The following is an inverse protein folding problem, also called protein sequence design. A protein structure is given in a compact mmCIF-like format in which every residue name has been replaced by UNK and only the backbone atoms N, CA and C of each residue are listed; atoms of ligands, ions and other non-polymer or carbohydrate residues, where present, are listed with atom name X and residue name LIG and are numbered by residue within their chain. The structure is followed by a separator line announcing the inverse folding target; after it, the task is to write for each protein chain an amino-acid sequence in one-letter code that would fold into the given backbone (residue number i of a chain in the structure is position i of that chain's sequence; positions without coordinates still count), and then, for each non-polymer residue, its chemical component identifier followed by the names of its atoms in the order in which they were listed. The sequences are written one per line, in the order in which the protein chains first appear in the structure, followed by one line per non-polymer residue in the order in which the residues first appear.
data_IF_739327749203
#
_entry.id   IF_739327749203
#
_cell.length_a   1.000
_cell.length_b   1.000
_cell.length_c   1.000
_cell.angle_alpha   90.00
_cell.angle_beta   90.00
_cell.angle_gamma   90.00
#
_symmetry.space_group_name_H-M   'P 1'
#
loop_
_entity.id
_entity.type
_entity.pdbx_description
1 polymer ?
#
# COMPACT_ATOMS: atom_id res chain seq x y z
N UNK A 1 13.65 8.07 -3.05
CA UNK A 1 13.93 6.58 -2.68
C UNK A 1 12.94 5.97 -1.99
N UNK A 2 12.38 4.74 -1.87
CA UNK A 2 11.39 4.55 -0.97
C UNK A 2 11.99 3.73 0.33
N UNK A 3 11.86 4.76 1.45
CA UNK A 3 12.22 4.22 2.99
C UNK A 3 11.22 2.63 3.04
N UNK A 4 12.40 2.08 3.41
CA UNK A 4 12.04 0.70 3.31
C UNK A 4 12.94 -0.01 4.62
N UNK A 5 13.06 0.34 5.26
CA UNK A 5 13.83 0.34 6.75
C UNK A 5 12.11 0.69 7.81
N UNK A 6 11.57 0.71 7.18
CA UNK A 6 10.11 1.22 7.81
C UNK A 6 9.39 -0.73 7.69
N UNK A 7 8.39 -0.65 8.96
CA UNK A 7 7.98 -1.87 9.68
C UNK A 7 7.04 -2.34 8.22
N UNK A 8 6.49 -3.45 7.53
CA UNK A 8 6.04 -4.04 6.66
C UNK A 8 4.58 -3.61 6.92
N UNK A 9 4.07 -3.88 8.41
CA UNK A 9 2.74 -3.47 8.98
C UNK A 9 3.19 -2.96 10.00
N UNK A 10 2.58 -1.72 10.57
CA UNK A 10 3.30 -1.11 11.63
C UNK A 10 2.18 -1.37 12.94
N UNK A 11 2.10 -1.92 13.59
CA UNK A 11 1.17 -2.64 14.41
C UNK A 11 0.39 -1.13 15.62
N UNK A 12 1.23 -0.43 15.74
CA UNK A 12 0.79 0.85 16.14
C UNK A 12 -0.06 1.33 15.97
N UNK A 13 -0.12 1.54 14.23
CA UNK A 13 -1.42 2.66 12.98
C UNK A 13 -2.74 0.94 13.34
N UNK A 14 -2.52 -0.04 13.44
CA UNK A 14 -3.57 -0.88 13.98
C UNK A 14 -4.08 -0.34 15.44
N UNK A 15 -3.51 -0.06 16.21
CA UNK A 15 -3.68 0.22 17.57
C UNK A 15 -4.55 1.70 17.86
N UNK A 16 -4.14 2.69 16.69
CA UNK A 16 -4.42 3.74 16.85
C UNK A 16 -6.05 4.04 16.06
N UNK A 17 -6.20 2.92 14.80
CA UNK A 17 -7.01 2.61 14.38
C UNK A 17 -7.84 2.16 14.94
N UNK A 18 -7.91 1.18 15.87
CA UNK A 18 -8.94 0.64 16.39
C UNK A 18 -9.05 1.30 17.55
N UNK A 19 -8.59 2.19 18.15
CA UNK A 19 -9.07 3.75 19.32
C UNK A 19 -9.91 4.24 18.74
N UNK A 20 -9.63 4.79 17.32
CA UNK A 20 -10.13 5.48 16.64
C UNK A 20 -12.19 4.84 15.86
N UNK A 21 -12.03 3.60 16.06
CA UNK A 21 -13.21 3.01 15.86
C UNK A 21 -14.04 2.86 17.25
N UNK A 22 -13.74 2.91 18.05
CA UNK A 22 -14.36 2.95 19.40
C UNK A 22 -13.96 1.57 19.46
N UNK A 23 -12.81 1.00 19.52
CA UNK A 23 -12.17 -0.55 20.04
C UNK A 23 -12.74 -1.72 19.48
N UNK A 24 -13.55 -1.41 18.37
CA UNK A 24 -13.80 -2.50 17.36
C UNK A 24 -12.93 -3.39 16.66
N UNK A 25 -12.47 -4.51 17.22
CA UNK A 25 -11.58 -5.53 15.99
C UNK A 25 -12.00 -5.74 14.68
N UNK A 26 -13.25 -6.16 15.13
CA UNK A 26 -14.08 -6.18 13.45
C UNK A 26 -14.35 -5.32 12.57
N UNK A 27 -14.63 -4.01 13.21
CA UNK A 27 -14.34 -3.58 11.71
C UNK A 27 -13.12 -2.67 11.58
N UNK A 28 -11.98 -2.72 12.33
CA UNK A 28 -10.38 -2.72 11.82
C UNK A 28 -10.11 -3.66 10.56
N UNK A 29 -10.68 -5.10 10.82
CA UNK A 29 -10.33 -6.07 10.12
C UNK A 29 -11.07 -6.08 8.62
N UNK A 30 -12.24 -5.39 8.88
CA UNK A 30 -12.80 -5.27 7.61
C UNK A 30 -12.46 -4.16 7.20
N UNK A 31 -11.60 -2.82 7.03
CA UNK A 31 -11.19 -1.97 6.64
C UNK A 31 -9.79 -2.56 6.30
N UNK A 32 -9.25 -3.45 6.55
CA UNK A 32 -7.76 -3.97 6.40
C UNK A 32 -8.30 -5.40 5.20
N UNK A 33 -9.62 -5.50 5.17
CA UNK A 33 -10.06 -6.95 3.91
C UNK A 33 -9.90 -6.33 2.89
N UNK A 34 -10.65 -4.60 3.12
CA UNK A 34 -11.32 -3.68 1.88
C UNK A 34 -10.07 -3.21 1.25
N UNK A 35 -9.07 -3.27 1.91
CA UNK A 35 -7.68 -2.93 1.50
C UNK A 35 -7.01 -3.65 0.71
N UNK A 36 -7.37 -4.84 1.33
CA UNK A 36 -6.51 -6.14 0.67
C UNK A 36 -7.33 -6.32 -0.88
N UNK A 37 -8.28 -6.13 -1.05
CA UNK A 37 -9.44 -6.42 -1.69
C UNK A 37 -9.04 -5.49 -2.84
N UNK A 38 -9.01 -4.10 -2.56
CA UNK A 38 -8.61 -2.75 -3.58
C UNK A 38 -7.57 -2.79 -4.13
N UNK A 39 -6.53 -2.78 -3.53
CA UNK A 39 -5.29 -3.03 -3.98
C UNK A 39 -4.50 -3.90 -5.11
N UNK A 40 -4.64 -4.43 -5.96
CA UNK A 40 -4.40 -5.58 -6.71
C UNK A 40 -4.75 -4.71 -8.02
N UNK A 41 -5.91 -4.12 -8.06
CA UNK A 41 -6.65 -3.53 -8.72
C UNK A 41 -5.74 -1.61 -8.95
N UNK A 42 -4.96 -1.27 -7.89
CA UNK A 42 -4.11 -0.12 -7.99
C UNK A 42 -2.71 -0.63 -8.79
N UNK A 43 -2.33 -1.28 -8.09
CA UNK A 43 -1.49 -2.19 -8.67
C UNK A 43 -1.31 -2.46 -9.95
N UNK A 44 -2.48 -3.07 -10.66
CA UNK A 44 -2.43 -3.42 -12.03
C UNK A 44 -2.54 -1.93 -12.83
N UNK A 45 -3.81 -1.00 -12.51
CA UNK A 45 -3.46 0.66 -13.58
C UNK A 45 -2.30 1.19 -12.82
N UNK A 46 -1.50 0.80 -12.23
CA UNK A 46 0.25 1.53 -12.03
C UNK A 46 0.61 0.48 -13.08
N UNK A 47 0.77 -0.33 -13.22
CA UNK A 47 1.10 -1.00 -13.99
C UNK A 47 1.03 -0.66 -15.65
N UNK A 48 -0.50 -0.78 -15.63
CA UNK A 48 -0.51 -0.06 -17.25
C UNK A 48 -0.07 1.00 -17.69
N UNK A 49 -0.52 1.87 -16.82
CA UNK A 49 0.46 3.28 -16.55
C UNK A 49 1.40 3.70 -16.96
N UNK A 50 2.71 2.77 -16.47
CA UNK A 50 4.41 2.34 -16.71
C UNK A 50 4.17 2.01 -18.05
N UNK A 51 3.61 1.08 -18.34
CA UNK A 51 3.80 0.00 -19.71
C UNK A 51 3.34 1.04 -20.81
N UNK A 52 2.21 1.79 -21.15
CA UNK A 52 1.58 3.00 -21.44
C UNK A 52 2.28 4.31 -21.84
N UNK A 53 3.82 4.38 -20.52
CA UNK A 53 4.48 5.55 -20.50
C UNK A 53 3.31 7.00 -19.77
N UNK A 54 2.50 6.61 -19.47
CA UNK A 54 1.38 7.36 -19.26
C UNK A 54 1.70 8.09 -17.38
N UNK A 55 2.31 9.34 -17.78
CA UNK A 55 2.78 9.41 -16.26
C UNK A 55 0.92 10.31 -15.08
N UNK A 56 0.57 10.77 -16.28
CA UNK A 56 -0.51 11.47 -15.52
C UNK A 56 -2.04 10.12 -14.92
N UNK A 57 -1.84 9.45 -16.14
CA UNK A 57 -2.55 7.95 -15.36
C UNK A 57 -1.53 7.23 -14.04
N UNK A 58 -0.78 7.49 -14.08
CA UNK A 58 -0.06 6.68 -12.92
C UNK A 58 -0.52 7.50 -11.38
N UNK A 59 -0.87 9.00 -11.28
CA UNK A 59 -0.68 9.44 -10.29
C UNK A 59 -1.59 9.40 -9.11
N UNK A 60 -3.09 8.79 -10.23
CA UNK A 60 -4.10 8.42 -9.19
C UNK A 60 -4.46 7.46 -8.64
N UNK A 61 -3.99 6.29 -9.06
CA UNK A 61 -3.63 4.97 -7.88
C UNK A 61 -2.48 5.22 -7.44
N UNK A 62 -1.23 5.69 -7.84
CA UNK A 62 -0.72 5.86 -6.40
C UNK A 62 -0.39 6.55 -5.75
N UNK A 63 -1.60 8.04 -5.69
CA UNK A 63 -2.23 8.28 -4.46
C UNK A 63 -3.41 7.48 -3.59
N UNK A 64 -3.96 6.70 -3.90
CA UNK A 64 -4.78 5.98 -4.17
C UNK A 64 -4.20 5.02 -2.49
N UNK A 65 -2.95 4.00 -3.26
CA UNK A 65 -2.30 3.30 -3.13
C UNK A 65 -1.53 3.37 -1.63
N UNK A 66 -1.18 4.79 -1.88
CA UNK A 66 -0.28 5.44 -0.48
C UNK A 66 -1.04 5.76 0.87
N UNK A 67 -2.13 6.58 0.51
CA UNK A 67 -3.03 6.73 1.36
C UNK A 67 -4.05 5.41 2.48
N UNK A 68 -4.42 4.57 1.37
CA UNK A 68 -4.87 3.84 1.64
C UNK A 68 -3.55 2.42 2.56
N UNK A 69 -3.18 2.52 2.02
CA UNK A 69 -1.50 1.68 2.72
C UNK A 69 -1.27 2.43 4.21
N UNK A 70 -1.36 3.26 4.25
CA UNK A 70 -0.67 4.55 5.76
C UNK A 70 -1.59 4.10 6.80
N UNK A 71 -3.30 4.52 6.20
CA UNK A 71 -4.61 4.15 6.70
C UNK A 71 -4.65 2.36 7.73
N UNK A 72 -3.92 1.62 6.68
CA UNK A 72 -3.41 0.59 7.79
C UNK A 72 -2.16 -0.11 8.24
N UNK A 73 -1.62 0.69 7.95
CA UNK A 73 -0.28 0.73 8.79
C UNK A 73 0.79 -0.23 7.36
N UNK A 74 0.74 -0.02 6.33
CA UNK A 74 1.10 -0.67 5.38
C UNK A 74 2.06 -0.12 5.09
N UNK A 75 3.33 0.06 5.81
CA UNK A 75 4.33 1.44 5.49
C UNK A 75 5.14 1.42 4.66
N UNK A 76 6.04 0.54 4.65
CA UNK A 76 6.54 -0.07 3.11
C UNK A 76 6.27 0.61 2.27
N UNK A 77 4.70 -0.02 1.66
CA UNK A 77 3.74 0.07 1.05
C UNK A 77 3.33 1.77 0.68
N UNK A 78 3.15 2.02 1.53
CA UNK A 78 2.91 3.57 1.53
C UNK A 78 4.17 4.38 1.08
N UNK A 79 5.56 4.24 1.65
CA UNK A 79 6.47 4.90 1.35
C UNK A 79 6.74 4.88 -0.26
N UNK A 80 6.64 3.54 -0.69
CA UNK A 80 7.41 2.97 -2.62
C UNK A 80 6.08 3.56 -3.29
N UNK A 81 4.80 4.05 -2.60
CA UNK A 81 3.16 4.16 -3.72
C UNK A 81 3.42 6.14 -3.86
N UNK A 82 4.00 6.22 -2.26
CA UNK A 82 4.49 7.66 -2.44
C UNK A 82 5.31 8.38 -3.34
N UNK A 83 6.77 7.31 -3.82
CA UNK A 83 7.98 7.48 -4.62
C UNK A 83 7.47 7.46 -6.06
N UNK A 84 6.56 6.61 -6.52
CA UNK A 84 5.61 6.72 -7.51
C UNK A 84 4.94 7.91 -7.87
N UNK A 85 4.01 8.38 -6.59
CA UNK A 85 3.04 9.30 -7.05
C UNK A 85 4.20 10.69 -7.36
N UNK A 86 4.92 10.60 -7.07
CA UNK A 86 6.15 12.26 -7.08
C UNK A 86 7.14 11.72 -7.98
N UNK A 87 7.06 10.64 -8.89
CA UNK A 87 8.18 10.39 -10.11
C UNK A 87 6.38 10.98 -11.24
N UNK A 88 5.68 10.48 -11.08
CA UNK A 88 4.15 10.62 -11.83
C UNK A 88 4.14 11.98 -11.91
N UNK A 89 4.02 12.59 -10.85
CA UNK A 89 3.61 14.12 -10.47
C UNK A 89 5.01 15.19 -11.31
N UNK A 90 5.75 14.75 -11.91
CA UNK A 90 7.06 14.64 -12.55
C UNK A 90 7.24 15.29 -14.11
N UNK A 91 6.10 14.37 -14.30
CA UNK A 91 5.82 14.17 -15.80
C UNK A 91 6.06 13.33 -16.83
N UNK A 92 7.50 13.23 -16.44
CA UNK A 92 8.57 12.02 -17.51
C UNK A 92 8.52 10.91 -16.15
N UNK A 93 8.09 9.50 -16.75
CA UNK A 93 8.81 8.79 -16.44
C UNK A 93 9.97 8.12 -16.64
N UNK A 94 10.70 8.39 -15.59
CA UNK A 94 11.96 7.83 -15.63
C UNK A 94 12.28 6.13 -15.67
N UNK A 95 13.60 5.38 -16.14
CA UNK A 95 13.77 3.76 -15.95
C UNK A 95 13.55 3.40 -14.80
N UNK A 96 13.54 4.55 -13.82
CA UNK A 96 13.66 4.25 -12.09
C UNK A 96 12.54 3.83 -11.92
N UNK A 97 11.02 4.46 -12.48
CA UNK A 97 10.20 3.80 -12.32
C UNK A 97 9.43 2.60 -12.36
N UNK A 98 10.00 1.99 -13.29
CA UNK A 98 9.72 0.18 -13.49
C UNK A 98 9.91 -0.24 -12.14
N UNK A 99 11.29 0.03 -11.78
CA UNK A 99 12.28 -0.64 -10.34
C UNK A 99 11.33 -0.30 -9.44
N UNK A 100 10.82 0.91 -9.12
CA UNK A 100 10.06 1.28 -7.93
C UNK A 100 8.97 0.99 -7.96
N UNK A 101 7.89 0.23 -9.55
CA UNK A 101 6.73 -0.54 -9.51
C UNK A 101 7.07 -1.91 -8.94
N UNK A 102 8.53 -2.70 -9.20
CA UNK A 102 8.69 -3.59 -9.30
C UNK A 102 8.41 -4.12 -6.94
N UNK A 103 9.29 -3.33 -7.04
CA UNK A 103 9.30 -3.07 -5.24
C UNK A 103 7.90 -2.71 -4.59
N UNK A 104 7.04 -2.21 -5.29
CA UNK A 104 5.64 -1.96 -4.95
C UNK A 104 4.71 -3.51 -5.22
N UNK A 105 5.22 -4.10 -6.39
CA UNK A 105 4.58 -5.06 -6.25
C UNK A 105 4.94 -6.33 -5.26
N UNK A 106 6.22 -6.04 -5.02
CA UNK A 106 6.88 -6.75 -4.00
C UNK A 106 6.26 -6.85 -2.36
N UNK A 107 6.54 -5.35 -1.81
CA UNK A 107 6.17 -4.87 -0.55
C UNK A 107 4.49 -5.06 -0.50
N UNK A 108 3.80 -5.15 -1.95
CA UNK A 108 2.11 -5.47 -1.10
C UNK A 108 2.47 -6.95 -1.08
N UNK A 109 2.65 -8.12 -1.80
CA UNK A 109 2.56 -9.35 -1.40
C UNK A 109 3.00 -9.45 -0.18
N UNK A 110 4.47 -9.11 0.77
CA UNK A 110 4.67 -8.69 1.79
C UNK A 110 3.62 -8.31 3.14
N UNK A 111 2.78 -7.13 2.56
CA UNK A 111 2.30 -6.53 3.54
C UNK A 111 1.24 -7.51 3.33
N UNK A 112 0.36 -8.24 2.22
CA UNK A 112 -0.58 -9.10 2.76
C UNK A 112 -0.25 -10.66 3.43
N UNK A 113 0.55 -11.25 2.87
CA UNK A 113 0.95 -11.99 4.20
C UNK A 113 1.30 -11.60 5.50
N UNK A 114 1.67 -10.70 5.51
CA UNK A 114 1.84 -10.10 6.81
C UNK A 114 0.68 -9.69 7.63
N UNK A 115 -0.77 -9.64 7.26
CA UNK A 115 -1.73 -9.46 7.54
C UNK A 115 -2.83 -10.65 7.51
N UNK A 116 -2.17 -11.56 6.83
CA UNK A 116 -3.12 -12.74 6.41
C UNK A 116 -2.28 -13.56 7.89
N UNK A 117 -1.26 -13.28 8.51
CA UNK A 117 -0.68 -13.54 10.02
C UNK A 117 -1.15 -12.97 11.17
N UNK A 118 -1.53 -11.86 11.30
CA UNK A 118 -1.75 -11.01 12.12
C UNK A 118 -3.33 -11.59 12.34
N UNK A 119 -4.40 -11.71 11.16
CA UNK A 119 -5.15 -12.16 10.85
C UNK A 119 -5.50 -13.26 11.77
N UNK A 120 -4.90 -14.63 11.55
CA UNK A 120 -4.52 -15.60 12.23
C UNK A 120 -4.76 -15.88 13.67
N UNK A 121 -3.36 -14.77 14.10
CA UNK A 121 -2.52 -14.26 15.69
C UNK A 121 -3.99 -14.12 16.14
N UNK A 122 -5.30 -13.26 15.81
CA UNK A 122 -5.88 -12.68 16.07
C UNK A 122 -7.36 -14.00 16.57
N UNK A 123 -7.38 -14.86 15.38
CA UNK A 123 -8.22 -15.89 15.77
C UNK A 123 -8.08 -16.79 16.23
N UNK A 124 -7.07 -16.97 17.07
CA UNK A 124 -6.61 -18.23 18.04
C UNK A 124 -6.12 -19.61 17.37
N UNK A 125 -5.66 -19.33 15.83
CA UNK A 125 -5.18 -20.41 15.29
C UNK A 125 -3.66 -20.70 15.03
#
# INVERSE_FOLDING_TARGET
MPELDLPVVDERTLDELMAATGDDPGFVWELVGTFLADTPAQVDAMTAAVEANDAAALVRPAHTLKSSSATVGAMRLSSVARELEMAARGGELEPRVRVTLGVAQTEWRTAAAAFAALLKRASGE
#
